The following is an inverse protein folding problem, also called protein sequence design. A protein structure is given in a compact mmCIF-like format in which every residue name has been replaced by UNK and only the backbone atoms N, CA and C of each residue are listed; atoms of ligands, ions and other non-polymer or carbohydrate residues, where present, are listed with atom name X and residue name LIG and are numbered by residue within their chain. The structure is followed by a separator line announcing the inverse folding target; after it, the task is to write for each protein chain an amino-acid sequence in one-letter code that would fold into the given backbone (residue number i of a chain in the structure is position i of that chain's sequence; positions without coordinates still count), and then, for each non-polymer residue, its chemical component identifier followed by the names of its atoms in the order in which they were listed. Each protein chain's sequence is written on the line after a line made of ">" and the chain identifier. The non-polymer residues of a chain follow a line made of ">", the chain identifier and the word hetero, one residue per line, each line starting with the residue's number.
data_IF_832413950930
#
_entry.id   IF_832413950930
#
_cell.length_a   1.000
_cell.length_b   1.000
_cell.length_c   1.000
_cell.angle_alpha   90.00
_cell.angle_beta   90.00
_cell.angle_gamma   90.00
#
_symmetry.space_group_name_H-M   'P 1'
#
loop_
_entity.id
_entity.type
_entity.pdbx_description
1 polymer ?
#
# COMPACT_ATOMS: atom_id res chain seq x y z
N UNK A 1 9.24 8.04 -4.65
CA UNK A 1 7.87 8.63 -5.08
C UNK A 1 7.09 9.52 -4.37
N UNK A 2 7.44 9.21 -2.69
CA UNK A 2 6.55 10.30 -1.59
C UNK A 2 7.31 11.06 -1.70
N UNK A 3 8.72 11.55 -1.53
CA UNK A 3 9.70 12.46 -0.80
C UNK A 3 8.92 13.62 -1.38
N UNK A 4 8.52 13.83 -2.56
CA UNK A 4 7.95 15.25 -3.21
C UNK A 4 6.77 15.54 -2.14
N UNK A 5 6.13 14.95 -1.74
CA UNK A 5 4.68 15.49 -1.11
C UNK A 5 5.28 15.91 0.49
N UNK A 6 6.73 15.50 0.86
CA UNK A 6 6.79 15.87 2.20
C UNK A 6 7.68 17.27 1.86
N UNK A 7 8.31 17.67 0.82
CA UNK A 7 8.85 18.43 1.21
C UNK A 7 7.78 19.91 0.03
N UNK A 8 7.02 19.58 -0.49
CA UNK A 8 5.81 20.64 -0.83
C UNK A 8 5.33 21.46 0.66
N UNK A 9 5.55 22.79 0.58
CA UNK A 9 5.17 23.38 1.11
C UNK A 9 3.36 23.52 1.10
N UNK A 10 2.72 23.18 0.25
CA UNK A 10 1.14 23.63 -0.10
C UNK A 10 0.65 22.06 0.39
N UNK A 11 1.68 21.26 0.33
CA UNK A 11 1.03 19.62 1.33
C UNK A 11 1.10 19.83 2.50
N UNK A 12 0.13 19.45 3.61
CA UNK A 12 0.32 18.61 5.07
C UNK A 12 0.10 17.36 5.07
N UNK A 13 0.99 16.48 4.92
CA UNK A 13 1.16 15.02 5.99
C UNK A 13 1.02 15.11 6.83
N UNK A 14 -0.72 15.21 6.86
CA UNK A 14 -1.80 14.90 8.11
C UNK A 14 -1.25 13.39 8.83
N UNK A 15 -0.97 12.65 8.35
CA UNK A 15 -0.16 11.43 8.92
C UNK A 15 0.09 10.16 8.08
N UNK A 16 0.54 9.13 8.70
CA UNK A 16 0.78 7.76 7.58
C UNK A 16 0.52 6.43 8.27
N UNK A 17 -0.10 5.63 7.41
CA UNK A 17 -0.35 4.59 7.61
C UNK A 17 0.65 3.14 6.70
N UNK A 18 1.67 2.48 7.69
CA UNK A 18 2.62 1.58 7.22
C UNK A 18 2.02 0.17 7.34
N UNK A 19 1.85 -0.60 6.50
CA UNK A 19 1.12 -1.62 6.38
C UNK A 19 2.30 -3.09 6.41
N UNK A 20 2.82 -3.25 7.17
CA UNK A 20 3.66 -4.79 7.58
C UNK A 20 3.27 -6.02 6.92
N UNK A 21 3.36 -6.41 5.58
CA UNK A 21 3.09 -8.14 5.53
C UNK A 21 2.79 -8.15 4.25
N UNK A 22 3.20 -9.74 3.77
CA UNK A 22 3.45 -10.07 2.30
C UNK A 22 1.55 -9.50 1.49
N UNK A 23 1.88 -9.46 0.14
CA UNK A 23 0.17 -8.81 -0.52
C UNK A 23 -0.39 -10.11 -0.12
N UNK A 24 -1.88 -9.66 0.25
CA UNK A 24 -3.03 -10.51 0.24
C UNK A 24 -2.62 -11.52 1.59
N UNK A 25 -2.14 -10.64 3.07
CA UNK A 25 -2.16 -11.13 4.37
C UNK A 25 -2.92 -11.11 4.65
N UNK A 26 -3.68 -10.11 4.87
CA UNK A 26 -5.53 -9.40 5.11
C UNK A 26 -6.33 -10.88 5.77
N UNK A 27 -6.11 -12.07 5.39
CA UNK A 27 -6.67 -13.44 5.51
C UNK A 27 -8.06 -13.08 4.26
N UNK A 28 -8.09 -12.16 3.24
CA UNK A 28 -8.98 -12.43 2.33
C UNK A 28 -8.69 -12.77 0.90
N UNK A 29 -8.77 -14.22 0.41
CA UNK A 29 -7.90 -14.56 -0.72
C UNK A 29 -8.83 -13.45 -1.24
N UNK A 30 -7.55 -13.29 -2.81
CA UNK A 30 -8.04 -12.69 -3.71
C UNK A 30 -9.07 -12.92 -4.76
N UNK A 31 -10.31 -12.57 -4.45
CA UNK A 31 -11.02 -12.92 -5.46
C UNK A 31 -10.71 -12.97 -6.73
N UNK A 32 -11.15 -14.25 -7.48
CA UNK A 32 -10.33 -14.21 -8.88
C UNK A 32 -11.46 -13.24 -9.39
N UNK A 33 -10.69 -12.66 -10.70
CA UNK A 33 -11.59 -11.93 -11.80
C UNK A 33 -12.12 -13.14 -12.37
N UNK A 34 -13.27 -12.17 -13.04
CA UNK A 34 -13.92 -13.63 -13.95
C UNK A 34 -12.52 -13.81 -15.20
N UNK A 35 -12.90 -15.04 -15.51
CA UNK A 35 -12.02 -15.36 -16.30
C UNK A 35 -10.17 -15.19 -16.47
N UNK A 36 -9.64 -15.22 -15.02
CA UNK A 36 -8.08 -14.99 -15.16
C UNK A 36 -7.84 -16.45 -14.32
N UNK A 37 -7.92 -17.76 -14.28
CA UNK A 37 -7.09 -18.79 -13.86
C UNK A 37 -5.54 -17.94 -13.52
N UNK A 38 -4.97 -18.19 -12.57
CA UNK A 38 -3.52 -17.54 -12.02
C UNK A 38 -2.75 -19.48 -12.74
N UNK A 39 -1.90 -18.52 -13.81
CA UNK A 39 -1.39 -19.29 -14.67
C UNK A 39 0.24 -20.05 -13.34
N UNK A 40 0.29 -21.02 -13.64
CA UNK A 40 1.55 -22.18 -13.17
C UNK A 40 2.44 -20.98 -12.65
N UNK A 41 2.91 -20.06 -13.61
CA UNK A 41 4.01 -19.24 -13.17
C UNK A 41 3.67 -17.91 -12.18
N UNK A 42 2.46 -17.66 -12.19
CA UNK A 42 1.80 -16.74 -11.16
C UNK A 42 2.59 -17.00 -9.59
N UNK A 43 1.83 -18.45 -9.40
CA UNK A 43 2.22 -19.14 -8.43
C UNK A 43 3.26 -19.39 -7.79
N UNK A 44 4.01 -19.69 -8.54
CA UNK A 44 5.73 -19.80 -8.68
C UNK A 44 6.21 -18.46 -8.28
N UNK A 45 6.00 -17.28 -8.88
CA UNK A 45 6.06 -15.97 -8.87
C UNK A 45 5.73 -14.94 -7.40
N UNK A 46 4.97 -15.49 -7.08
CA UNK A 46 4.02 -15.41 -5.83
C UNK A 46 4.40 -15.83 -4.49
N UNK A 47 5.16 -17.31 -4.80
CA UNK A 47 5.88 -18.10 -3.60
C UNK A 47 6.91 -17.66 -3.48
N UNK A 48 8.02 -16.94 -4.62
CA UNK A 48 9.15 -16.41 -5.16
C UNK A 48 9.15 -15.48 -4.00
N UNK A 49 8.48 -14.35 -4.67
CA UNK A 49 7.65 -12.95 -3.80
C UNK A 49 7.81 -13.15 -2.34
N UNK A 50 7.43 -14.30 -1.61
CA UNK A 50 7.30 -13.90 0.13
C UNK A 50 8.95 -14.71 0.77
N UNK A 51 9.57 -15.28 -0.24
CA UNK A 51 10.71 -15.81 -0.03
C UNK A 51 11.85 -14.66 -0.51
N UNK A 52 11.79 -14.02 -1.69
CA UNK A 52 12.82 -13.55 -1.71
C UNK A 52 12.78 -11.73 -1.50
N UNK A 53 11.35 -11.59 -0.97
CA UNK A 53 10.97 -10.24 -0.29
C UNK A 53 12.02 -10.31 1.71
N UNK A 54 12.23 -11.61 2.38
CA UNK A 54 12.51 -11.60 3.54
C UNK A 54 14.48 -11.60 2.91
N UNK A 55 14.60 -12.16 1.71
CA UNK A 55 16.39 -12.02 1.53
C UNK A 55 16.58 -10.57 1.03
N UNK A 56 15.90 -9.82 0.13
CA UNK A 56 15.79 -8.40 0.07
C UNK A 56 15.78 -7.30 1.20
N UNK A 57 14.71 -7.38 2.02
CA UNK A 57 14.99 -7.04 3.06
C UNK A 57 16.31 -7.50 4.07
N UNK A 58 16.93 -8.46 3.87
CA UNK A 58 18.37 -8.62 4.15
C UNK A 58 19.56 -8.01 3.55
N UNK A 59 19.20 -7.92 2.15
CA UNK A 59 20.39 -7.15 1.87
C UNK A 59 20.07 -5.77 0.72
N UNK A 60 19.34 -5.55 1.27
CA UNK A 60 18.79 -4.00 0.82
C UNK A 60 19.52 -2.59 1.87
N UNK A 61 20.82 -2.19 1.15
CA UNK A 61 21.25 -1.28 2.14
C UNK A 61 20.12 0.06 1.38
N UNK A 62 19.15 -0.12 2.50
CA UNK A 62 18.36 1.25 2.50
C UNK A 62 17.34 2.10 1.16
N UNK A 63 16.16 1.24 0.68
CA UNK A 63 15.27 1.98 0.74
C UNK A 63 14.68 2.83 1.55
N UNK A 64 14.74 4.11 1.33
CA UNK A 64 13.72 5.07 2.16
C UNK A 64 12.37 4.42 2.56
N UNK A 65 12.30 4.04 3.32
CA UNK A 65 10.74 3.66 3.92
C UNK A 65 10.04 4.44 4.73
N UNK A 66 8.72 4.51 4.59
CA UNK A 66 8.01 5.79 4.62
C UNK A 66 8.74 6.15 6.22
N UNK A 67 8.22 5.34 6.88
CA UNK A 67 8.58 5.54 8.45
C UNK A 67 9.69 6.40 9.03
N UNK A 68 10.74 6.55 7.67
CA UNK A 68 12.14 7.32 7.66
C UNK A 68 11.62 8.73 7.56
N UNK A 69 10.70 8.84 6.40
CA UNK A 69 10.24 10.07 5.86
C UNK A 69 9.48 10.64 6.96
N UNK A 70 8.29 9.69 7.32
CA UNK A 70 7.61 10.21 8.52
C UNK A 70 8.63 11.36 10.21
N UNK A 71 9.55 10.14 10.28
CA UNK A 71 10.93 10.84 11.05
C UNK A 71 11.05 12.20 10.51
N UNK A 72 11.65 12.47 9.79
CA UNK A 72 12.01 13.78 9.65
C UNK A 72 11.79 15.20 9.17
N UNK A 73 10.35 14.48 8.68
CA UNK A 73 9.08 15.28 8.47
C UNK A 73 8.44 15.76 10.17
N UNK A 74 8.24 14.71 10.93
CA UNK A 74 7.72 15.08 12.22
C UNK A 74 6.45 15.08 11.92
N UNK A 75 5.97 13.82 10.82
CA UNK A 75 4.90 13.14 10.60
C UNK A 75 4.43 12.07 11.90
N UNK A 76 3.06 12.06 12.08
CA UNK A 76 3.40 11.01 13.18
C UNK A 76 2.39 9.60 12.12
N UNK A 77 2.87 8.26 12.48
CA UNK A 77 2.54 7.34 11.53
C UNK A 77 2.38 5.80 12.27
N UNK A 78 1.53 5.03 12.13
CA UNK A 78 1.07 3.76 12.57
C UNK A 78 1.67 2.97 11.73
N UNK A 79 2.59 1.81 12.43
CA UNK A 79 2.48 0.28 11.96
C UNK A 79 1.40 -0.77 12.04
N UNK A 80 0.80 -1.35 10.91
CA UNK A 80 -0.17 -2.06 11.07
C UNK A 80 0.33 -3.35 10.21
N UNK A 81 -0.23 -4.59 10.76
CA UNK A 81 -0.51 -5.72 9.66
C UNK A 81 -1.97 -6.02 8.47
N UNK A 82 -2.39 -4.97 9.12
CA UNK A 82 -3.95 -4.76 8.56
C UNK A 82 -4.22 -3.16 8.60
N UNK A 83 -4.45 -2.66 7.04
CA UNK A 83 -4.92 -1.53 7.06
C UNK A 83 -6.51 -1.75 7.34
N UNK A 84 -7.32 -2.17 7.45
CA UNK A 84 -8.40 -1.87 7.80
C UNK A 84 -9.19 -2.31 9.72
N UNK A 85 -8.06 -2.04 10.24
CA UNK A 85 -7.77 -2.55 11.83
C UNK A 85 -8.41 -1.40 12.34
N UNK A 86 -8.86 -1.15 13.27
CA UNK A 86 -9.82 -0.64 14.22
C UNK A 86 -8.93 0.66 14.43
N UNK A 87 -7.63 -0.06 15.07
CA UNK A 87 -6.15 0.98 15.60
C UNK A 87 -6.42 2.20 14.02
N UNK A 88 -6.05 1.88 12.71
CA UNK A 88 -6.14 2.37 11.67
C UNK A 88 -6.93 3.34 11.53
N UNK A 89 -8.12 3.19 11.32
CA UNK A 89 -9.78 3.43 10.92
C UNK A 89 -9.64 4.65 12.10
N UNK A 90 -8.95 4.81 13.62
CA UNK A 90 -9.29 5.68 14.83
C UNK A 90 -7.78 6.61 14.31
N UNK A 91 -6.95 6.21 13.81
CA UNK A 91 -6.20 7.26 13.57
C UNK A 91 -6.45 8.00 12.36
N UNK A 92 -6.61 7.24 11.60
CA UNK A 92 -7.55 8.05 10.31
C UNK A 92 -8.14 9.20 10.70
N UNK A 93 -9.38 8.57 11.36
CA UNK A 93 -10.00 10.38 11.66
C UNK A 93 -9.78 10.78 12.86
N UNK A 94 -8.80 10.55 13.58
CA UNK A 94 -8.51 11.70 14.23
C UNK A 94 -7.54 12.60 13.99
N UNK A 95 -6.81 12.14 12.35
CA UNK A 95 -5.71 13.26 11.28
C UNK A 95 -6.38 13.96 11.20
N UNK A 96 -8.43 13.62 10.56
CA UNK A 96 -8.72 14.37 9.63
C UNK A 96 -8.29 14.75 8.28
N UNK A 97 -7.80 13.73 7.50
CA UNK A 97 -7.30 14.05 6.02
C UNK A 97 -8.39 14.30 5.01
N UNK A 98 -8.27 15.58 4.34
CA UNK A 98 -8.69 15.58 3.07
C UNK A 98 -8.64 14.88 1.97
N UNK A 99 -8.00 14.48 1.79
CA UNK A 99 -7.48 13.30 0.71
C UNK A 99 -7.01 12.08 1.25
N UNK A 100 -6.83 10.90 0.83
CA UNK A 100 -6.37 9.62 1.23
C UNK A 100 -5.69 9.05 -0.19
N UNK A 101 -4.57 9.20 0.27
CA UNK A 101 -3.44 8.26 -1.08
C UNK A 101 -3.37 6.82 -0.20
N UNK A 102 -3.20 6.10 -1.25
CA UNK A 102 -2.84 4.68 -1.13
C UNK A 102 -1.88 4.46 -1.83
N UNK A 103 -0.85 3.73 -1.79
CA UNK A 103 0.76 3.73 -2.43
C UNK A 103 0.81 2.37 -2.18
N UNK A 104 0.64 1.37 -3.22
CA UNK A 104 1.05 -0.36 -2.87
C UNK A 104 0.52 -1.01 -1.86
N UNK A 105 -0.15 -0.78 -2.09
CA UNK A 105 -0.87 -1.51 -0.20
C UNK A 105 -1.48 -3.14 -0.64
N UNK A 106 -1.19 -3.23 0.22
CA UNK A 106 -1.33 -5.36 0.00
C UNK A 106 -2.52 -5.41 0.22
N UNK A 107 -3.51 -4.53 0.90
CA UNK A 107 -4.59 -5.07 1.37
C UNK A 107 -5.77 -4.53 0.62
N UNK A 108 -6.84 -4.95 0.62
CA UNK A 108 -8.19 -4.22 -0.10
C UNK A 108 -8.57 -3.54 0.89
N UNK A 109 -8.84 -1.51 0.52
CA UNK A 109 -8.91 -0.99 1.45
C UNK A 109 -10.48 -1.13 1.47
N UNK A 110 -11.25 -1.40 3.00
CA UNK A 110 -12.87 -0.92 3.34
C UNK A 110 -12.81 0.40 2.93
N UNK A 111 -14.54 0.31 3.13
CA UNK A 111 -15.29 1.44 3.06
C UNK A 111 -14.92 2.39 4.25
N UNK A 112 -14.79 1.85 5.26
CA UNK A 112 -15.08 2.55 6.44
C UNK A 112 -13.11 2.98 6.51
N UNK A 113 -12.52 2.58 5.47
CA UNK A 113 -11.27 3.97 5.30
C UNK A 113 -11.47 5.03 4.15
N UNK A 114 -11.82 4.20 2.64
CA UNK A 114 -12.05 5.09 1.59
C UNK A 114 -12.59 6.50 2.05
N UNK A 115 -13.69 6.35 2.84
CA UNK A 115 -14.56 7.37 3.39
C UNK A 115 -14.18 8.39 4.60
N UNK A 116 -13.29 7.84 5.09
CA UNK A 116 -12.38 9.14 6.31
C UNK A 116 -12.26 10.46 5.27
N UNK A 117 -11.87 10.78 4.02
CA UNK A 117 -11.26 11.46 3.25
C UNK A 117 -12.26 12.16 2.40
N UNK A 118 -12.92 13.27 2.64
CA UNK A 118 -13.91 13.74 1.98
C UNK A 118 -13.88 14.52 0.54
N UNK A 119 -12.90 15.00 0.58
CA UNK A 119 -12.68 15.12 -0.85
C UNK A 119 -12.37 14.03 -2.16
N UNK A 120 -11.32 12.95 -1.67
CA UNK A 120 -10.89 12.18 -2.45
C UNK A 120 -10.27 10.87 -1.98
N UNK A 121 -10.13 10.00 -2.09
CA UNK A 121 -9.57 8.24 -2.11
C UNK A 121 -8.68 8.09 -3.54
N UNK A 122 -7.70 8.17 -3.46
CA UNK A 122 -6.79 8.27 -4.42
C UNK A 122 -5.82 6.67 -4.60
N UNK A 123 -6.32 5.86 -5.69
CA UNK A 123 -4.90 4.87 -5.98
C UNK A 123 -3.95 4.73 -6.71
N UNK A 124 -2.66 4.98 -6.26
CA UNK A 124 -1.28 4.88 -7.37
C UNK A 124 -1.19 3.46 -7.68
N UNK A 125 -1.50 2.85 -8.61
CA UNK A 125 -1.32 1.84 -9.35
C UNK A 125 0.07 2.28 -10.18
N UNK A 126 0.95 1.05 -10.43
CA UNK A 126 2.37 0.25 -11.25
C UNK A 126 1.66 0.08 -12.58
N UNK A 127 0.88 0.59 -13.22
CA UNK A 127 0.34 0.28 -14.38
C UNK A 127 -0.80 0.51 -14.92
N UNK A 128 -0.63 0.27 -16.48
CA UNK A 128 -1.90 1.27 -17.25
C UNK A 128 -2.96 0.81 -16.74
N UNK A 129 -4.34 1.64 -16.38
CA UNK A 129 -5.54 1.25 -16.01
C UNK A 129 -6.18 1.61 -17.96
N UNK A 130 -7.26 0.94 -18.31
CA UNK A 130 -7.79 -0.83 -17.07
C UNK A 130 -7.38 -1.62 -17.24
N UNK A 131 -6.06 -2.05 -18.33
CA UNK A 131 -5.61 -2.80 -18.88
C UNK A 131 -4.82 -3.76 -17.94
N UNK A 132 -4.05 -2.80 -16.52
CA UNK A 132 -3.11 -3.77 -15.79
C UNK A 132 -3.66 -3.67 -14.33
N UNK A 133 -5.08 -3.46 -14.40
CA UNK A 133 -6.10 -3.97 -13.17
C UNK A 133 -5.89 -4.89 -12.50
N UNK A 134 -5.51 -4.64 -11.10
CA UNK A 134 -5.44 -5.98 -10.54
C UNK A 134 -3.74 -6.02 -9.72
N UNK A 135 -3.45 -7.23 -9.28
CA UNK A 135 -2.44 -7.72 -8.33
C UNK A 135 -0.99 -7.82 -9.26
N UNK A 136 0.41 -7.38 -8.80
CA UNK A 136 1.86 -7.40 -9.55
C UNK A 136 1.37 -6.82 -11.20
N UNK A 137 0.72 -5.82 -11.55
CA UNK A 137 1.23 -5.07 -12.83
C UNK A 137 2.35 -5.14 -13.44
N UNK A 138 3.63 -5.28 -13.05
CA UNK A 138 5.22 -5.49 -13.15
C UNK A 138 5.03 -7.23 -13.74
N UNK A 139 4.45 -8.14 -13.53
CA UNK A 139 4.78 -9.35 -13.72
C UNK A 139 4.11 -9.57 -15.23
N UNK A 140 2.85 -8.76 -15.07
CA UNK A 140 2.12 -8.92 -16.30
C UNK A 140 2.31 -8.00 -17.71
N UNK A 141 3.03 -6.94 -17.64
CA UNK A 141 3.76 -6.29 -18.70
C UNK A 141 5.02 -6.71 -18.89
N UNK A 142 5.81 -7.66 -18.58
CA UNK A 142 6.81 -8.33 -19.04
C UNK A 142 6.42 -9.75 -19.68
#
# INVERSE_FOLDING_TARGET
>A
MLAPLFADPDVEVAGAIVVRGPPGSDGRPPAPGPGRRPSLRYSFHRSGARVGSRAEGLLSRSPIFLHHLCDRHAVPYVVTRTVNGARTVAALRAWTPEVLVSVSVPNRLDPAILEVAPMASVGVHLGLLPRYAGVAPYFWVL
#
